data_IF_490027734057
#
_entry.id   IF_490027734057
#
_cell.length_a   1.000
_cell.length_b   1.000
_cell.length_c   1.000
_cell.angle_alpha   90.00
_cell.angle_beta   90.00
_cell.angle_gamma   90.00
#
_symmetry.space_group_name_H-M   'P 1'
#
loop_
_entity.id
_entity.type
_entity.pdbx_description
1 polymer ?
#
# COMPACT_ATOMS: atom_id res chain seq x y z
N UNK A 1 7.48 -11.82 0.35
CA UNK A 1 6.40 -12.22 -0.61
C UNK A 1 6.92 -11.62 -1.89
N UNK A 2 6.66 -12.89 -2.90
CA UNK A 2 6.14 -12.49 -4.34
C UNK A 2 4.92 -12.01 -5.09
N UNK A 3 5.18 -11.04 -6.17
CA UNK A 3 4.14 -10.94 -6.86
C UNK A 3 5.03 -9.96 -8.10
N UNK A 4 4.55 -9.98 -9.37
CA UNK A 4 5.25 -9.19 -10.34
C UNK A 4 4.14 -8.05 -10.41
N UNK A 5 4.50 -7.02 -10.72
CA UNK A 5 4.06 -5.77 -11.36
C UNK A 5 4.31 -5.86 -12.96
N UNK A 6 3.01 -5.91 -13.72
CA UNK A 6 2.72 -5.71 -15.21
C UNK A 6 2.79 -4.71 -15.77
N UNK A 7 3.71 -4.11 -16.19
CA UNK A 7 4.03 -2.83 -16.91
C UNK A 7 2.11 -2.92 -18.04
N UNK A 8 1.42 -1.85 -17.46
CA UNK A 8 0.38 -2.35 -17.96
C UNK A 8 0.08 -1.17 -19.06
N UNK A 9 -0.28 -1.16 -20.62
CA UNK A 9 -0.35 -0.31 -21.65
C UNK A 9 -2.11 -0.08 -21.49
N UNK A 10 -2.41 -0.38 -20.21
CA UNK A 10 -4.14 0.30 -20.01
C UNK A 10 -4.51 1.47 -19.32
N UNK A 11 -5.66 2.35 -19.25
CA UNK A 11 -5.68 2.99 -18.61
C UNK A 11 -6.12 3.27 -17.56
N UNK A 12 -6.36 2.22 -16.64
CA UNK A 12 -6.48 1.86 -15.00
C UNK A 12 -5.57 2.09 -14.64
N UNK A 13 -5.95 3.24 -13.43
CA UNK A 13 -5.45 3.92 -12.54
C UNK A 13 -4.74 3.15 -11.30
N UNK A 14 -4.78 1.47 -11.80
CA UNK A 14 -4.99 0.69 -10.69
C UNK A 14 -3.88 -0.45 -10.87
N UNK A 15 -2.29 -0.35 -10.06
CA UNK A 15 -1.28 -1.53 -10.56
C UNK A 15 -1.95 -2.99 -10.98
N UNK A 16 -1.67 -3.60 -11.92
CA UNK A 16 -1.91 -4.97 -12.15
C UNK A 16 -0.55 -5.79 -11.24
N UNK A 17 -1.09 -6.95 -10.89
CA UNK A 17 -0.35 -7.50 -9.88
C UNK A 17 -0.79 -8.88 -10.15
N UNK A 18 0.17 -9.93 -10.27
CA UNK A 18 0.18 -11.42 -10.34
C UNK A 18 0.60 -12.17 -9.04
N UNK A 19 -0.60 -12.68 -8.15
CA UNK A 19 -0.38 -13.51 -7.15
C UNK A 19 0.84 -14.71 -7.29
N UNK A 20 1.95 -14.76 -6.77
CA UNK A 20 2.68 -16.13 -6.80
C UNK A 20 2.04 -16.85 -6.24
N UNK A 21 1.02 -17.20 -5.03
CA UNK A 21 0.58 -17.67 -4.36
C UNK A 21 1.56 -19.00 -3.03
N UNK A 22 3.09 -18.43 -3.08
CA UNK A 22 4.11 -19.04 -2.33
C UNK A 22 4.20 -17.90 -0.69
N UNK A 23 4.40 -19.27 0.15
CA UNK A 23 4.68 -18.57 1.18
C UNK A 23 6.39 -18.02 1.35
N UNK A 24 6.59 -17.00 1.55
CA UNK A 24 8.17 -16.59 1.87
C UNK A 24 8.22 -15.85 2.99
N UNK A 25 9.95 -16.00 4.08
CA UNK A 25 9.79 -15.27 4.92
C UNK A 25 10.05 -13.94 5.07
N UNK A 26 9.91 -13.07 5.88
CA UNK A 26 10.01 -11.85 5.85
C UNK A 26 8.52 -11.15 5.69
N UNK A 27 8.07 -9.67 6.07
CA UNK A 27 7.39 -8.72 6.01
C UNK A 27 7.21 -8.51 4.34
N UNK A 28 5.59 -8.22 3.83
CA UNK A 28 5.37 -7.59 2.73
C UNK A 28 5.58 -6.02 2.65
N UNK A 29 5.79 -5.99 1.36
CA UNK A 29 6.43 -4.40 1.13
C UNK A 29 4.78 -3.53 0.88
N UNK A 30 4.11 -3.59 0.64
CA UNK A 30 2.94 -3.02 0.41
C UNK A 30 1.20 -4.01 0.86
N UNK A 31 0.58 -3.15 0.89
CA UNK A 31 -0.74 -4.01 0.86
C UNK A 31 -1.41 -4.05 -0.58
N UNK A 32 -1.98 -5.13 -0.65
CA UNK A 32 -2.46 -5.79 -1.86
C UNK A 32 -4.44 -5.64 -1.85
N UNK A 33 -4.97 -5.13 -1.05
CA UNK A 33 -6.41 -5.74 -0.45
C UNK A 33 -6.73 -4.45 -1.58
N UNK A 34 -6.47 -3.02 -2.32
CA UNK A 34 -7.59 -2.92 -3.38
C UNK A 34 -7.00 -3.85 -4.64
N UNK A 35 -6.03 -4.76 -5.31
CA UNK A 35 -5.99 -5.20 -6.14
C UNK A 35 -6.77 -6.26 -5.82
N UNK A 36 -6.95 -7.48 -4.74
CA UNK A 36 -8.03 -7.99 -4.60
C UNK A 36 -9.55 -7.63 -4.46
N UNK A 37 -9.83 -6.34 -4.49
CA UNK A 37 -11.06 -5.89 -4.77
C UNK A 37 -11.53 -5.94 -5.66
N UNK A 38 -10.28 -4.80 -6.71
CA UNK A 38 -10.43 -5.11 -7.96
C UNK A 38 -10.57 -5.84 -8.81
N UNK A 39 -10.32 -7.69 -8.22
CA UNK A 39 -10.26 -8.73 -8.97
C UNK A 39 -11.92 -9.20 -8.31
N UNK A 40 -12.32 -8.69 -7.44
CA UNK A 40 -13.85 -8.82 -6.65
C UNK A 40 -15.04 -8.04 -7.31
N UNK A 41 -14.46 -7.13 -8.69
CA UNK A 41 -15.30 -6.45 -9.24
C UNK A 41 -16.09 -5.29 -8.43
N UNK A 42 -15.33 -5.16 -7.47
CA UNK A 42 -15.59 -3.53 -7.09
C UNK A 42 -15.72 -2.44 -7.78
N UNK A 43 -16.06 -1.07 -7.65
CA UNK A 43 -16.33 -0.50 -8.74
C UNK A 43 -14.84 0.10 -8.73
N UNK A 44 -14.22 1.13 -9.76
CA UNK A 44 -13.32 1.74 -10.45
C UNK A 44 -13.09 3.07 -8.94
N UNK A 45 -14.32 3.28 -9.15
CA UNK A 45 -14.25 5.07 -8.36
C UNK A 45 -14.04 5.03 -7.11
N UNK A 46 -14.98 3.19 -6.19
CA UNK A 46 -14.73 3.58 -5.35
C UNK A 46 -13.31 2.70 -4.91
N UNK A 47 -12.36 2.34 -5.86
CA UNK A 47 -11.03 1.89 -5.20
C UNK A 47 -10.12 2.95 -5.61
N UNK A 48 -10.58 3.72 -6.26
CA UNK A 48 -9.55 4.75 -6.63
C UNK A 48 -10.12 6.06 -5.17
N UNK A 49 -10.64 6.26 -4.68
CA UNK A 49 -11.01 6.46 -3.43
C UNK A 49 -10.43 5.75 -2.34
N UNK A 50 -10.57 5.35 -2.00
CA UNK A 50 -10.01 3.94 -0.87
C UNK A 50 -8.48 3.94 -1.20
N UNK A 51 -7.66 4.20 -2.64
CA UNK A 51 -6.17 4.63 -2.64
C UNK A 51 -5.84 5.55 -2.20
N UNK A 52 -6.49 7.11 -2.50
CA UNK A 52 -5.95 8.08 -1.65
C UNK A 52 -6.47 8.42 -0.61
N UNK A 53 -7.67 7.62 0.25
CA UNK A 53 -7.46 7.79 1.41
C UNK A 53 -6.34 6.63 1.96
N UNK A 54 -6.06 5.67 1.79
CA UNK A 54 -4.85 4.63 1.62
C UNK A 54 -3.20 5.86 2.00
N UNK A 55 -3.42 6.23 1.35
CA UNK A 55 -1.93 6.96 0.79
C UNK A 55 -1.87 7.90 1.85
N UNK A 56 -3.36 8.89 2.38
CA UNK A 56 -2.97 9.68 2.67
C UNK A 56 -2.83 9.16 4.52
N UNK A 57 -3.70 8.19 4.98
CA UNK A 57 -3.30 7.49 6.30
C UNK A 57 -1.96 6.67 6.41
N UNK A 58 -1.27 6.34 5.45
CA UNK A 58 0.03 5.93 5.22
C UNK A 58 1.03 7.62 5.20
N UNK A 59 0.91 8.34 4.94
CA UNK A 59 1.62 9.45 5.43
C UNK A 59 1.58 9.88 6.96
N UNK A 60 0.16 9.83 7.06
CA UNK A 60 0.08 10.35 8.29
C UNK A 60 0.65 9.68 9.54
N UNK A 61 0.88 8.18 8.95
CA UNK A 61 1.75 7.66 10.50
C UNK A 61 2.75 7.62 10.20
N UNK A 62 3.79 7.68 9.29
CA UNK A 62 4.90 7.91 9.01
C UNK A 62 5.34 9.48 9.53
N UNK A 63 4.49 10.68 9.79
CA UNK A 63 4.68 11.87 10.06
C UNK A 63 4.93 11.72 11.80
N UNK A 64 3.69 10.77 12.29
CA UNK A 64 3.74 10.52 13.33
C UNK A 64 4.61 9.79 14.58
N UNK A 65 5.11 8.59 13.40
CA UNK A 65 6.58 7.62 13.79
C UNK A 65 7.49 8.97 13.81
N UNK A 66 7.78 9.73 13.08
CA UNK A 66 9.14 10.93 12.43
C UNK A 66 8.73 11.49 14.11
N UNK A 67 7.78 12.44 14.04
CA UNK A 67 7.60 13.26 15.39
C UNK A 67 8.04 12.21 16.63
N UNK A 68 7.77 11.32 16.58
CA UNK A 68 7.98 10.02 18.23
C UNK A 68 9.34 10.61 17.87
N UNK A 69 9.68 10.15 17.20
CA UNK A 69 11.69 9.27 17.14
C UNK A 69 12.25 10.86 18.13
N UNK A 70 11.79 11.78 17.29
CA UNK A 70 12.47 13.12 17.64
C UNK A 70 12.48 13.79 18.81
N UNK A 71 10.91 13.53 18.91
CA UNK A 71 11.17 13.93 20.80
C UNK A 71 11.62 13.23 21.61
N UNK A 72 11.78 11.76 21.59
CA UNK A 72 12.53 10.48 22.02
C UNK A 72 14.12 11.53 22.08
N UNK A 73 14.73 11.46 21.12
CA UNK A 73 15.62 12.21 20.76
C UNK A 73 15.93 13.27 22.31
N UNK A 74 15.25 13.95 21.80
CA UNK A 74 14.94 15.43 22.58
C UNK A 74 15.26 15.97 23.80
N UNK A 75 14.42 14.26 24.45
CA UNK A 75 14.66 13.84 26.07
C UNK A 75 15.79 13.35 26.62
N UNK A 76 16.07 12.62 25.78
CA UNK A 76 17.00 11.93 26.10
C UNK A 76 18.61 12.87 25.64
N UNK A 77 18.73 14.03 25.61
CA UNK A 77 19.90 14.83 25.36
C UNK A 77 19.68 15.81 27.10
#
# INVERSE_FOLDING_TARGET
MGYILKDSTDDSDIENVTFLYNVVPGVSKRSYGINVAALAGISKEILLEAQKVSLIVELQRKIESKIKEVLVKLKSS
#
